data_IF_584476356441
#
_entry.id   IF_584476356441
#
_cell.length_a   1.000
_cell.length_b   1.000
_cell.length_c   1.000
_cell.angle_alpha   90.00
_cell.angle_beta   90.00
_cell.angle_gamma   90.00
#
_symmetry.space_group_name_H-M   'P 1'
#
loop_
_entity.id
_entity.type
_entity.pdbx_description
1 polymer ?
#
# COMPACT_ATOMS: atom_id res chain seq x y z
N UNK A 1 -21.48 -24.31 5.39
CA UNK A 1 -21.21 -23.69 5.87
C UNK A 1 -20.21 -22.46 5.97
N UNK A 2 -20.54 -22.44 6.06
CA UNK A 2 -20.22 -21.20 5.99
C UNK A 2 -19.10 -20.50 6.54
N UNK A 3 -18.62 -20.90 6.82
CA UNK A 3 -17.44 -20.95 7.43
C UNK A 3 -16.79 -19.91 7.08
N UNK A 4 -16.79 -19.83 6.14
CA UNK A 4 -15.85 -19.17 5.21
C UNK A 4 -16.47 -18.27 5.24
N UNK A 5 -16.97 -17.30 6.19
CA UNK A 5 -17.71 -16.15 6.67
C UNK A 5 -16.15 -15.55 6.38
N UNK A 6 -14.99 -16.25 7.36
CA UNK A 6 -13.97 -15.18 7.66
C UNK A 6 -13.29 -14.88 6.58
N UNK A 7 -13.04 -13.96 5.79
CA UNK A 7 -12.84 -14.18 4.55
C UNK A 7 -11.01 -13.21 5.04
N UNK A 8 -9.81 -13.82 4.75
CA UNK A 8 -8.75 -13.20 5.08
C UNK A 8 -8.38 -12.25 3.92
N UNK A 9 -8.96 -10.89 4.02
CA UNK A 9 -8.03 -9.79 3.47
C UNK A 9 -6.19 -9.70 3.97
N UNK A 10 -5.31 -9.73 3.13
CA UNK A 10 -4.03 -9.99 2.73
C UNK A 10 -3.45 -8.57 2.03
N UNK A 11 -2.82 -7.82 2.66
CA UNK A 11 -2.15 -6.66 2.10
C UNK A 11 -0.78 -7.06 1.48
N UNK A 12 -0.44 -6.71 0.53
CA UNK A 12 0.52 -7.69 -0.02
C UNK A 12 1.31 -6.12 -0.41
N UNK A 13 2.85 -6.14 0.12
CA UNK A 13 3.65 -4.73 0.32
C UNK A 13 4.64 -5.51 -0.68
N UNK A 14 5.16 -4.42 -1.51
CA UNK A 14 5.90 -4.75 -2.69
C UNK A 14 6.97 -3.43 -2.84
N UNK A 15 8.13 -3.89 -2.78
CA UNK A 15 9.58 -2.80 -3.50
C UNK A 15 9.57 -2.63 -4.61
N UNK A 16 8.95 -1.44 -4.90
CA UNK A 16 8.79 -1.00 -6.82
C UNK A 16 10.75 -1.52 -6.94
N UNK A 17 11.75 -1.08 -6.52
CA UNK A 17 12.85 -1.04 -6.74
C UNK A 17 13.71 -2.53 -7.14
N UNK A 18 12.95 -3.44 -6.12
CA UNK A 18 13.23 -4.77 -6.27
C UNK A 18 12.64 -5.07 -7.71
N UNK A 19 13.66 -6.30 -8.04
CA UNK A 19 13.50 -7.21 -9.03
C UNK A 19 12.92 -7.73 -8.38
N UNK A 20 11.65 -8.59 -9.17
CA UNK A 20 10.76 -9.49 -8.64
C UNK A 20 11.35 -10.99 -8.09
N UNK A 21 12.18 -10.97 -7.35
CA UNK A 21 12.40 -12.09 -7.00
C UNK A 21 11.18 -12.90 -5.08
N UNK A 22 11.24 -14.43 -5.24
CA UNK A 22 10.75 -14.58 -4.33
C UNK A 22 11.40 -14.56 -2.72
N UNK A 23 10.07 -14.20 -2.25
CA UNK A 23 10.39 -13.27 -0.39
C UNK A 23 10.74 -12.20 -0.56
N UNK A 24 10.72 -11.05 -1.62
CA UNK A 24 10.79 -9.38 -1.57
C UNK A 24 9.19 -9.16 -1.41
N UNK A 25 8.45 -9.73 -0.88
CA UNK A 25 7.06 -9.36 -0.83
C UNK A 25 6.68 -9.94 1.10
N UNK A 26 6.23 -8.13 1.29
CA UNK A 26 5.81 -8.14 2.67
C UNK A 26 4.23 -8.96 3.08
N UNK A 27 4.17 -9.81 3.39
CA UNK A 27 2.09 -9.86 3.39
C UNK A 27 1.78 -9.47 5.02
N UNK A 28 0.48 -8.73 5.26
CA UNK A 28 0.04 -8.39 5.91
C UNK A 28 -1.21 -8.57 6.21
N UNK A 29 -1.26 -9.86 7.15
CA UNK A 29 -2.72 -10.81 7.34
C UNK A 29 -3.49 -10.02 8.86
N UNK A 30 -4.42 -10.59 8.82
CA UNK A 30 -5.46 -10.08 10.16
C UNK A 30 -6.30 -9.54 10.31
N UNK A 31 -6.72 -8.46 8.90
CA UNK A 31 -7.47 -7.59 8.55
C UNK A 31 -9.26 -7.97 8.71
N UNK A 32 -9.68 -7.54 9.22
CA UNK A 32 -11.52 -7.81 9.69
C UNK A 32 -11.87 -7.34 8.65
N UNK A 33 -11.93 -6.30 7.83
CA UNK A 33 -12.67 -6.12 6.95
C UNK A 33 -12.02 -5.32 5.64
N UNK A 34 -12.63 -5.48 4.32
CA UNK A 34 -12.30 -5.30 3.32
C UNK A 34 -11.72 -3.57 3.47
N UNK A 35 -12.34 -3.04 4.03
CA UNK A 35 -12.61 -1.15 4.29
C UNK A 35 -10.98 -1.33 5.09
N UNK A 36 -10.65 -1.88 6.11
CA UNK A 36 -9.55 -1.72 6.97
C UNK A 36 -8.56 -1.79 6.27
N UNK A 37 -8.23 -3.19 5.30
CA UNK A 37 -7.40 -3.13 4.32
C UNK A 37 -6.92 -2.77 3.64
N UNK A 38 -8.07 -2.53 2.86
CA UNK A 38 -7.72 -0.85 1.63
C UNK A 38 -6.89 0.47 2.77
N UNK A 39 -7.65 0.61 3.08
CA UNK A 39 -7.43 1.64 3.95
C UNK A 39 -5.79 2.18 4.46
N UNK A 40 -5.72 0.80 4.93
CA UNK A 40 -4.09 0.48 5.61
C UNK A 40 -3.13 0.27 4.41
N UNK A 41 -3.61 -0.25 3.32
CA UNK A 41 -2.53 -0.23 1.62
C UNK A 41 -3.13 1.71 1.43
N UNK A 42 -3.70 1.48 1.11
CA UNK A 42 -3.68 3.17 0.52
C UNK A 42 -2.62 4.33 1.75
N UNK A 43 -2.84 3.87 2.80
CA UNK A 43 -1.99 5.12 3.78
C UNK A 43 -0.47 4.58 3.50
N UNK A 44 -0.32 3.22 3.32
CA UNK A 44 0.97 2.86 3.58
C UNK A 44 1.70 3.17 2.37
N UNK A 45 1.09 3.09 1.34
CA UNK A 45 1.78 3.52 -0.03
C UNK A 45 2.00 4.86 0.02
N UNK A 46 0.66 5.72 -0.04
CA UNK A 46 0.71 7.18 0.25
C UNK A 46 1.87 7.53 1.30
N UNK A 47 2.46 7.25 2.32
CA UNK A 47 3.66 7.40 3.04
C UNK A 47 4.65 7.29 2.48
N UNK A 48 4.50 6.41 1.60
CA UNK A 48 6.01 6.06 0.80
C UNK A 48 6.27 6.93 -0.31
N UNK A 49 5.24 7.66 -0.83
CA UNK A 49 5.09 8.85 -1.68
C UNK A 49 5.81 10.19 -1.10
N UNK A 50 5.05 9.86 0.13
CA UNK A 50 5.73 11.23 0.90
C UNK A 50 7.29 11.07 1.51
N UNK A 51 8.04 9.85 1.25
CA UNK A 51 8.57 9.54 1.97
C UNK A 51 9.91 10.44 0.52
N UNK A 52 9.62 10.30 -0.31
CA UNK A 52 10.33 10.48 -1.64
C UNK A 52 10.09 12.24 -2.18
N UNK A 53 8.71 12.49 -1.52
CA UNK A 53 8.53 14.03 -2.04
C UNK A 53 9.59 15.01 -1.85
N UNK A 54 10.26 15.11 -0.50
CA UNK A 54 11.01 16.21 -0.60
C UNK A 54 12.58 16.10 -1.71
N UNK A 55 12.63 15.03 -2.18
CA UNK A 55 13.66 14.45 -3.10
C UNK A 55 13.29 15.11 -4.56
N UNK A 56 11.70 15.10 -5.04
CA UNK A 56 11.62 15.45 -6.44
C UNK A 56 11.35 16.96 -6.52
N UNK A 57 11.48 17.21 -7.82
CA UNK A 57 11.33 18.76 -7.61
C UNK A 57 10.47 18.73 -8.57
N UNK A 58 9.27 18.37 -9.21
CA UNK A 58 8.07 18.26 -9.91
C UNK A 58 7.35 16.95 -9.71
N UNK A 59 6.09 16.99 -9.42
CA UNK A 59 5.09 15.70 -9.77
C UNK A 59 5.64 14.80 -10.48
N UNK A 60 6.26 15.00 -11.99
CA UNK A 60 6.47 13.99 -12.84
C UNK A 60 7.82 13.21 -12.39
N UNK A 61 8.54 14.14 -11.43
CA UNK A 61 9.66 13.46 -10.94
C UNK A 61 9.47 12.67 -9.27
N UNK A 62 8.40 13.02 -9.07
CA UNK A 62 8.10 12.25 -7.86
C UNK A 62 7.07 11.02 -8.53
N UNK A 63 6.57 11.25 -9.49
CA UNK A 63 5.89 9.99 -9.90
C UNK A 63 6.93 8.53 -10.14
N UNK A 64 7.81 9.21 -10.77
CA UNK A 64 9.23 8.44 -11.67
C UNK A 64 9.83 7.78 -10.26
N UNK A 65 10.02 8.57 -9.86
CA UNK A 65 11.05 8.30 -8.15
C UNK A 65 10.05 6.96 -7.75
N UNK A 66 8.91 6.88 -7.68
CA UNK A 66 7.75 6.37 -6.73
C UNK A 66 8.02 5.02 -7.61
N UNK A 67 7.59 4.85 -8.87
CA UNK A 67 7.62 3.80 -9.82
C UNK A 67 8.87 2.64 -9.69
N UNK A 68 10.06 3.47 -9.58
CA UNK A 68 11.10 3.21 -9.45
C UNK A 68 11.62 2.55 -8.24
N UNK A 69 11.54 2.90 -7.03
CA UNK A 69 12.05 2.84 -5.90
C UNK A 69 11.12 3.25 -4.84
N UNK A 70 9.78 3.22 -5.19
CA UNK A 70 8.66 2.88 -3.75
C UNK A 70 8.35 1.91 -3.34
N UNK A 71 7.37 1.83 -2.28
CA UNK A 71 6.55 0.31 -1.93
C UNK A 71 5.31 0.75 -1.98
N UNK A 72 4.45 -0.26 -2.64
CA UNK A 72 3.22 -0.08 -2.99
C UNK A 72 2.34 -1.55 -2.17
N UNK A 73 1.00 -0.76 -1.56
CA UNK A 73 0.59 -1.78 -1.47
C UNK A 73 -0.92 -2.68 -2.12
N UNK A 74 -1.08 -3.65 -1.94
CA UNK A 74 -2.71 -4.06 -2.62
C UNK A 74 -3.00 -5.19 -1.60
N UNK A 75 -4.65 -4.91 -1.74
CA UNK A 75 -5.32 -6.01 -1.34
C UNK A 75 -5.63 -6.38 -1.59
N UNK A 76 -5.60 -8.54 -1.37
CA UNK A 76 -5.41 -9.38 -1.77
C UNK A 76 -6.77 -10.39 -0.81
N UNK A 77 -7.75 -11.38 -2.23
CA UNK A 77 -8.27 -12.53 -0.99
C UNK A 77 -7.90 -13.54 -2.06
N UNK A 78 -7.55 -14.51 -1.24
CA UNK A 78 -7.23 -15.60 -2.43
C UNK A 78 -6.16 -14.81 -3.14
N UNK A 79 -6.38 -15.20 -4.91
CA UNK A 79 -5.52 -14.64 -5.41
C UNK A 79 -5.64 -13.58 -6.31
N UNK A 80 -7.20 -12.96 -5.93
CA UNK A 80 -7.86 -12.20 -6.59
C UNK A 80 -7.51 -10.53 -5.74
N UNK A 81 -7.05 -9.42 -6.80
CA UNK A 81 -6.41 -8.17 -6.03
C UNK A 81 -7.57 -7.67 -5.62
N UNK A 82 -7.66 -6.56 -5.03
CA UNK A 82 -9.41 -5.99 -4.93
C UNK A 82 -8.55 -4.38 -5.01
N UNK A 83 -7.71 -4.12 -4.86
CA UNK A 83 -7.29 -2.76 -4.32
C UNK A 83 -6.05 -3.00 -4.51
N UNK A 84 -5.17 -2.01 -5.43
CA UNK A 84 -3.72 -1.26 -5.25
C UNK A 84 -3.77 -0.10 -5.62
N UNK A 85 -2.73 0.44 -4.14
CA UNK A 85 -2.59 1.82 -3.70
C UNK A 85 -1.52 2.39 -5.47
N UNK A 86 -1.26 1.81 -6.21
CA UNK A 86 -0.72 2.33 -7.45
C UNK A 86 -1.44 2.91 -8.28
N UNK A 87 -2.64 2.15 -8.31
CA UNK A 87 -4.09 2.57 -9.01
C UNK A 87 -4.23 4.20 -8.70
N UNK A 88 -3.98 4.75 -7.30
CA UNK A 88 -4.41 6.31 -6.92
C UNK A 88 -2.81 6.80 -7.14
N UNK A 89 -1.70 6.76 -7.43
CA UNK A 89 -0.59 7.16 -7.83
C UNK A 89 -0.48 8.24 -7.78
N UNK A 90 -1.62 8.93 -9.16
CA UNK A 90 -1.77 10.15 -9.54
C UNK A 90 -2.52 11.41 -8.61
N UNK A 91 -3.42 10.76 -7.84
CA UNK A 91 -3.86 11.53 -6.48
C UNK A 91 -2.81 11.72 -5.25
N UNK A 92 -2.29 10.59 -5.33
CA UNK A 92 -1.25 10.46 -3.86
C UNK A 92 0.05 11.27 -4.47
N UNK A 93 0.39 11.75 -6.04
CA UNK A 93 1.76 12.84 -6.41
C UNK A 93 1.01 14.06 -6.15
N UNK A 94 0.13 14.54 -6.35
CA UNK A 94 -0.81 15.56 -6.00
C UNK A 94 -1.21 16.48 -5.02
N UNK A 95 -1.36 15.55 -4.26
CA UNK A 95 -2.11 15.72 -2.43
C UNK A 95 -0.80 15.04 -1.48
N UNK A 96 -0.57 15.73 -0.84
CA UNK A 96 0.26 15.74 0.42
C UNK A 96 -0.07 15.06 1.42
N UNK A 97 0.35 14.50 1.95
CA UNK A 97 -0.56 13.70 2.36
C UNK A 97 -0.40 14.12 4.26
N UNK A 98 -1.61 14.27 5.04
CA UNK A 98 -1.63 14.66 6.50
C UNK A 98 -0.54 13.69 7.51
N UNK A 99 -0.34 13.48 8.78
CA UNK A 99 0.21 12.95 9.68
C UNK A 99 -0.69 11.79 9.62
N UNK A 100 -1.90 11.84 9.88
CA UNK A 100 -2.79 10.74 9.42
C UNK A 100 -3.31 10.43 8.35
N UNK A 101 -3.24 10.70 7.29
CA UNK A 101 -3.17 9.79 6.04
C UNK A 101 -2.21 9.31 5.77
N UNK A 102 -0.76 9.49 6.95
CA UNK A 102 0.42 8.91 6.60
C UNK A 102 0.56 7.67 7.68
N UNK A 103 -0.66 7.43 8.89
CA UNK A 103 -0.46 6.32 9.77
C UNK A 103 -1.09 5.51 9.51
N UNK A 104 -0.34 4.41 9.00
CA UNK A 104 -0.67 3.18 8.48
C UNK A 104 -0.52 2.44 9.54
N UNK A 105 0.51 2.85 10.68
CA UNK A 105 0.73 1.72 11.55
C UNK A 105 -0.37 1.30 12.55
N UNK A 106 -0.95 2.69 12.83
CA UNK A 106 -2.10 2.52 13.64
C UNK A 106 -3.20 1.86 13.17
N UNK A 107 -3.47 1.07 11.78
CA UNK A 107 -4.37 0.41 11.31
C UNK A 107 -3.73 -1.03 11.33
N UNK A 108 -2.76 -1.33 11.62
CA UNK A 108 -2.29 -2.92 11.55
C UNK A 108 -2.95 -3.54 12.44
N UNK A 109 -3.23 -4.68 12.29
CA UNK A 109 -3.81 -5.73 13.10
C UNK A 109 -2.79 -6.23 13.91
N UNK A 110 -3.15 -6.42 15.38
CA UNK A 110 -2.72 -6.88 16.49
C UNK A 110 -2.31 -8.29 16.24
N UNK A 111 -1.06 -8.43 16.70
CA UNK A 111 -0.70 -10.05 16.65
C UNK A 111 -0.50 -10.55 17.89
#
# INVERSE_FOLDING_TARGET
VVEDMSMDFTVLVTDNYRVPHCGDHVAVTGFETLEGAIEYARRRTWASVEEMRPAATTADDLRAEFLLFGESSAVLVGDERLYSGRDELDYFVTHPASENERDWLSLEPAH
#
